data_IF_226425619251
#
_entry.id   IF_226425619251
#
_cell.length_a   1.000
_cell.length_b   1.000
_cell.length_c   1.000
_cell.angle_alpha   90.00
_cell.angle_beta   90.00
_cell.angle_gamma   90.00
#
_symmetry.space_group_name_H-M   'P 1'
#
loop_
_entity.id
_entity.type
_entity.pdbx_description
1 polymer ?
#
# COMPACT_ATOMS: atom_id res chain seq x y z
N UNK A 1 -25.05 3.63 12.28
CA UNK A 1 -23.26 3.40 13.10
C UNK A 1 -23.56 2.56 14.36
N UNK A 2 -24.22 3.14 15.70
CA UNK A 2 -24.64 2.77 16.47
C UNK A 2 -24.86 1.12 16.16
N UNK A 3 -25.80 1.08 15.81
CA UNK A 3 -26.90 -0.44 15.11
C UNK A 3 -25.24 -1.55 14.89
N UNK A 4 -24.69 -0.44 13.43
CA UNK A 4 -23.62 -1.33 12.52
C UNK A 4 -22.41 -1.75 13.50
N UNK A 5 -22.25 -0.54 14.40
CA UNK A 5 -20.66 -1.58 15.15
C UNK A 5 -21.24 -2.35 16.01
N UNK A 6 -22.45 -2.65 16.81
CA UNK A 6 -23.26 -3.66 17.19
C UNK A 6 -22.92 -5.26 16.56
N UNK A 7 -23.58 -4.79 15.73
CA UNK A 7 -23.57 -6.31 14.52
C UNK A 7 -22.39 -6.70 14.13
N UNK A 8 -21.24 -5.56 13.75
CA UNK A 8 -20.03 -6.00 13.50
C UNK A 8 -19.65 -7.06 14.73
N UNK A 9 -19.56 -6.70 15.68
CA UNK A 9 -18.45 -7.17 16.84
C UNK A 9 -19.54 -8.43 16.98
N UNK A 10 -20.85 -8.38 16.95
CA UNK A 10 -21.67 -9.89 17.17
C UNK A 10 -21.37 -11.03 16.24
N UNK A 11 -21.12 -10.23 14.64
CA UNK A 11 -20.46 -11.41 13.66
C UNK A 11 -18.95 -11.81 14.19
N UNK A 12 -18.35 -10.67 14.30
CA UNK A 12 -16.64 -10.86 14.59
C UNK A 12 -16.89 -11.86 15.87
N UNK A 13 -17.58 -11.69 16.88
CA UNK A 13 -17.28 -12.38 17.88
C UNK A 13 -17.77 -13.95 17.71
N UNK A 14 -19.24 -13.99 16.96
CA UNK A 14 -19.26 -15.16 16.64
C UNK A 14 -19.13 -16.01 15.68
N UNK A 15 -18.14 -15.70 14.51
CA UNK A 15 -16.95 -15.97 13.85
C UNK A 15 -15.72 -16.25 13.80
N UNK A 16 -15.09 -16.31 15.13
CA UNK A 16 -13.69 -15.63 15.72
C UNK A 16 -13.16 -17.25 14.81
N UNK A 17 -13.67 -18.22 15.30
CA UNK A 17 -12.79 -19.68 14.82
C UNK A 17 -12.95 -19.91 13.51
N UNK A 18 -14.29 -19.45 13.19
CA UNK A 18 -14.00 -19.64 11.32
C UNK A 18 -12.75 -18.55 10.69
N UNK A 19 -13.09 -17.41 11.54
CA UNK A 19 -11.85 -16.53 10.56
C UNK A 19 -10.86 -16.53 10.67
N UNK A 20 -10.30 -17.33 11.83
CA UNK A 20 -8.67 -17.94 12.15
C UNK A 20 -8.50 -19.29 11.55
N UNK A 21 -9.84 -20.03 11.38
CA UNK A 21 -8.88 -21.74 10.83
C UNK A 21 -9.34 -21.20 9.57
N UNK A 22 -9.73 -20.18 8.42
CA UNK A 22 -9.25 -19.74 6.67
C UNK A 22 -7.52 -19.16 6.76
N UNK A 23 -7.30 -19.06 7.70
CA UNK A 23 -5.20 -18.52 7.95
C UNK A 23 -4.51 -19.62 7.55
N UNK A 24 -3.18 -19.91 6.66
CA UNK A 24 -2.44 -20.30 7.10
C UNK A 24 -1.96 -20.51 8.53
N UNK A 25 -0.89 -21.72 8.63
CA UNK A 25 -0.86 -22.32 10.46
C UNK A 25 -0.27 -20.91 10.88
N UNK A 26 0.82 -20.17 10.04
CA UNK A 26 2.05 -19.64 9.99
C UNK A 26 1.20 -18.14 10.09
N UNK A 27 0.21 -18.01 10.17
CA UNK A 27 -0.33 -16.47 10.30
C UNK A 27 -1.56 -16.49 11.31
N UNK A 28 -1.57 -17.75 11.45
CA UNK A 28 -2.95 -17.85 12.96
C UNK A 28 -2.64 -16.90 14.58
N UNK A 29 -1.50 -16.80 14.53
CA UNK A 29 -0.83 -16.09 15.73
C UNK A 29 -1.14 -14.52 15.62
N UNK A 30 -0.74 -14.42 14.58
CA UNK A 30 -0.81 -13.05 13.76
C UNK A 30 -1.79 -12.57 13.43
N UNK A 31 -2.46 -13.58 12.91
CA UNK A 31 -4.34 -13.30 12.55
C UNK A 31 -5.46 -13.00 14.28
N UNK A 32 -4.59 -13.90 15.21
CA UNK A 32 -5.41 -13.80 16.23
C UNK A 32 -4.34 -12.12 17.46
N UNK A 33 -3.78 -11.70 17.00
CA UNK A 33 -3.07 -10.57 17.87
C UNK A 33 -4.20 -9.19 16.47
N UNK A 34 -4.50 -9.37 15.22
CA UNK A 34 -5.35 -8.44 14.74
C UNK A 34 -6.68 -8.74 15.26
N UNK A 35 -7.15 -9.78 15.47
CA UNK A 35 -8.54 -9.86 15.68
C UNK A 35 -9.04 -9.22 17.20
N UNK A 36 -7.58 -9.47 18.22
CA UNK A 36 -7.91 -8.57 20.01
C UNK A 36 -7.85 -7.57 19.34
N UNK A 37 -7.27 -7.03 18.37
CA UNK A 37 -6.92 -5.54 18.40
C UNK A 37 -8.40 -4.38 17.87
N UNK A 38 -8.96 -5.77 16.69
CA UNK A 38 -10.43 -5.35 15.80
C UNK A 38 -11.74 -4.82 17.27
N UNK A 39 -11.79 -6.14 18.13
CA UNK A 39 -12.43 -5.91 18.88
C UNK A 39 -12.06 -4.56 20.00
N UNK A 40 -10.78 -5.05 20.88
CA UNK A 40 -10.53 -4.19 22.06
C UNK A 40 -9.46 -2.85 22.00
N UNK A 41 -8.75 -3.10 20.76
CA UNK A 41 -7.72 -2.48 20.37
C UNK A 41 -8.26 -0.51 20.30
N UNK A 42 -6.82 0.31 20.62
CA UNK A 42 -7.07 1.45 20.37
C UNK A 42 -7.38 1.84 18.80
N UNK A 43 -8.79 2.35 18.64
CA UNK A 43 -9.71 2.11 17.41
C UNK A 43 -10.28 0.99 17.04
N UNK A 44 -10.25 -0.29 17.91
CA UNK A 44 -11.36 -1.00 17.60
C UNK A 44 -13.08 -0.91 17.86
N UNK A 45 -13.68 -1.85 17.62
CA UNK A 45 -15.32 -1.65 17.81
C UNK A 45 -16.05 -1.43 18.98
N UNK A 46 -15.05 -1.59 20.22
CA UNK A 46 -15.31 -1.45 21.45
C UNK A 46 -14.96 0.35 21.24
N UNK A 47 -14.16 0.70 20.95
CA UNK A 47 -13.46 1.85 20.82
C UNK A 47 -14.83 2.68 20.28
N UNK A 48 -14.86 2.37 18.88
CA UNK A 48 -15.74 3.17 18.46
C UNK A 48 -17.61 3.34 18.72
N UNK A 49 -17.83 2.17 19.85
CA UNK A 49 -19.37 2.11 20.55
C UNK A 49 -19.10 3.29 21.71
N UNK A 50 -17.56 3.35 22.10
CA UNK A 50 -18.00 4.38 23.23
C UNK A 50 -17.64 5.77 22.77
N UNK A 51 -16.82 6.05 21.60
CA UNK A 51 -16.95 7.39 21.26
C UNK A 51 -18.84 7.84 20.27
N UNK A 52 -18.95 6.85 19.67
CA UNK A 52 -20.48 7.29 19.15
C UNK A 52 -21.37 7.73 20.60
N UNK A 53 -21.18 7.49 22.03
CA UNK A 53 -21.97 7.47 23.18
C UNK A 53 -21.50 8.83 23.54
N UNK A 54 -20.16 8.78 23.22
CA UNK A 54 -19.82 10.50 23.86
C UNK A 54 -19.71 11.43 22.58
N UNK A 55 -20.22 11.68 21.97
CA UNK A 55 -20.61 11.92 20.56
C UNK A 55 -19.04 12.64 20.04
N UNK A 56 -18.14 12.12 20.27
CA UNK A 56 -16.61 12.64 19.59
C UNK A 56 -16.84 12.30 18.12
N UNK A 57 -17.45 13.04 17.36
CA UNK A 57 -17.41 12.78 16.13
C UNK A 57 -15.71 12.69 15.50
N UNK A 58 -14.56 13.26 16.28
CA UNK A 58 -13.42 13.74 15.63
C UNK A 58 -12.67 12.19 15.68
N UNK A 59 -12.61 11.83 17.07
CA UNK A 59 -12.29 10.46 17.51
C UNK A 59 -12.60 9.30 16.54
N UNK A 60 -13.82 9.42 16.94
CA UNK A 60 -14.67 8.24 16.06
C UNK A 60 -14.41 7.99 14.32
N UNK A 61 -14.08 9.15 13.87
CA UNK A 61 -13.03 9.06 12.41
C UNK A 61 -12.42 8.55 12.40
N UNK A 62 -11.19 8.97 12.96
CA UNK A 62 -9.68 8.39 13.55
C UNK A 62 -10.04 6.56 13.70
N UNK A 63 -10.71 6.49 14.41
CA UNK A 63 -11.15 5.06 15.20
C UNK A 63 -11.80 4.13 14.29
N UNK A 64 -13.08 4.77 12.94
CA UNK A 64 -13.78 3.92 12.21
C UNK A 64 -12.58 3.08 11.05
N UNK A 65 -11.56 4.45 10.66
CA UNK A 65 -10.51 4.24 9.76
C UNK A 65 -9.17 3.09 10.30
N UNK A 66 -8.80 3.40 11.80
CA UNK A 66 -8.33 2.11 12.61
C UNK A 66 -9.22 0.73 11.84
N UNK A 67 -10.36 0.77 12.59
CA UNK A 67 -11.02 -0.82 12.40
C UNK A 67 -10.75 -1.54 11.06
N UNK A 68 -11.45 -0.37 10.18
CA UNK A 68 -10.59 -1.08 8.56
C UNK A 68 -9.80 -0.98 8.65
N UNK A 69 -8.83 -0.51 8.49
CA UNK A 69 -7.68 -1.36 8.44
C UNK A 69 -7.12 -2.11 9.04
N UNK A 70 -7.32 -2.44 9.98
CA UNK A 70 -7.11 -3.93 11.08
C UNK A 70 -8.29 -4.87 10.54
N UNK A 71 -9.44 -4.85 9.73
CA UNK A 71 -10.14 -5.87 8.81
C UNK A 71 -9.76 -5.85 7.63
N UNK A 72 -9.07 -5.08 7.18
CA UNK A 72 -8.11 -5.22 5.33
C UNK A 72 -6.87 -6.02 5.68
N UNK A 73 -6.46 -6.10 7.12
CA UNK A 73 -4.95 -7.24 7.36
C UNK A 73 -5.51 -8.10 8.06
N UNK A 74 -6.35 -8.40 8.36
CA UNK A 74 -7.02 -9.79 8.46
C UNK A 74 -8.04 -10.86 7.07
N UNK A 75 -8.43 -9.82 6.55
CA UNK A 75 -8.56 -10.33 4.95
C UNK A 75 -7.28 -10.88 4.39
N UNK A 76 -6.37 -10.26 4.38
CA UNK A 76 -5.19 -10.32 3.33
C UNK A 76 -4.45 -11.38 4.16
N UNK A 77 -4.70 -11.76 5.14
CA UNK A 77 -4.11 -13.11 5.83
C UNK A 77 -4.97 -13.99 5.72
N UNK A 78 -5.73 -14.40 5.42
CA UNK A 78 -7.16 -15.35 4.71
C UNK A 78 -6.62 -15.25 2.86
N UNK A 79 -6.32 -14.59 2.44
CA UNK A 79 -6.33 -14.30 0.63
C UNK A 79 -5.16 -15.61 0.72
N UNK A 80 -5.55 -16.25 -0.08
CA UNK A 80 -4.64 -17.99 -0.97
C UNK A 80 -3.63 -17.19 -1.65
N UNK A 81 -3.12 -15.71 -1.80
CA UNK A 81 -2.47 -15.69 -3.29
C UNK A 81 -2.92 -15.11 -3.87
N UNK A 82 -2.46 -15.32 -5.38
CA UNK A 82 -2.95 -14.95 -6.64
C UNK A 82 -4.34 -16.23 -6.80
N UNK A 83 -5.66 -15.83 -7.21
CA UNK A 83 -6.59 -16.57 -8.05
C UNK A 83 -6.61 -16.75 -9.06
N UNK A 84 -5.08 -16.54 -9.65
CA UNK A 84 -5.20 -16.68 -11.61
C UNK A 84 -3.26 -17.20 -11.78
N UNK A 85 -3.28 -17.67 -12.60
CA UNK A 85 -2.23 -18.16 -13.25
C UNK A 85 -1.84 -16.87 -14.08
N UNK A 86 -0.58 -16.63 -14.01
CA UNK A 86 0.18 -15.48 -15.17
C UNK A 86 0.72 -16.06 -16.28
N UNK A 87 -0.24 -15.31 -17.66
CA UNK A 87 0.70 -15.48 -19.07
C UNK A 87 2.24 -16.28 -18.88
N UNK A 88 2.08 -17.18 -19.77
CA UNK A 88 3.37 -17.92 -19.98
C UNK A 88 4.83 -17.42 -20.25
N UNK A 89 4.55 -16.25 -21.04
CA UNK A 89 5.57 -15.64 -21.61
C UNK A 89 6.53 -14.87 -20.31
N UNK A 90 5.52 -14.48 -19.30
CA UNK A 90 5.82 -13.74 -17.91
C UNK A 90 6.26 -14.31 -16.73
N UNK A 91 6.23 -15.94 -16.84
CA UNK A 91 6.81 -16.84 -15.97
C UNK A 91 8.07 -16.57 -15.22
N UNK A 92 9.32 -16.35 -15.56
CA UNK A 92 10.49 -15.80 -15.43
C UNK A 92 10.49 -14.39 -14.56
N UNK A 93 9.49 -13.34 -14.61
CA UNK A 93 9.54 -12.03 -14.52
C UNK A 93 9.50 -12.30 -12.87
N UNK A 94 9.75 -11.29 -11.96
CA UNK A 94 9.91 -10.93 -11.09
C UNK A 94 7.85 -10.86 -10.62
N UNK A 95 7.58 -11.54 -9.72
CA UNK A 95 6.38 -11.27 -9.18
C UNK A 95 6.03 -10.85 -7.57
N UNK A 96 4.85 -10.34 -6.95
CA UNK A 96 4.35 -10.38 -5.94
C UNK A 96 3.14 -11.06 -5.76
N UNK A 97 3.13 -11.97 -5.42
CA UNK A 97 1.64 -12.47 -5.04
C UNK A 97 0.97 -12.27 -3.63
N UNK A 98 1.14 -11.11 -3.66
CA UNK A 98 0.44 -10.79 -2.19
C UNK A 98 0.33 -9.03 -2.29
N UNK A 99 0.35 -8.37 -1.40
CA UNK A 99 0.61 -6.80 -0.92
C UNK A 99 2.15 -6.32 -0.12
N UNK A 100 2.62 -5.35 -0.28
CA UNK A 100 3.94 -5.15 0.22
C UNK A 100 3.90 -3.31 0.46
N UNK A 101 4.35 -3.05 1.59
CA UNK A 101 4.53 -1.35 1.53
C UNK A 101 5.95 -1.24 1.67
N UNK A 102 6.31 -0.38 0.91
CA UNK A 102 7.36 0.24 0.48
C UNK A 102 7.39 1.47 1.10
N UNK A 103 8.75 2.04 1.65
CA UNK A 103 8.85 3.32 2.37
C UNK A 103 9.89 3.89 1.27
N UNK A 104 9.62 5.47 0.71
CA UNK A 104 10.67 5.87 -0.08
C UNK A 104 10.82 7.23 1.08
N UNK A 105 12.39 7.82 1.45
CA UNK A 105 12.68 8.63 2.02
C UNK A 105 13.06 9.12 0.99
N UNK A 106 12.71 10.79 0.96
CA UNK A 106 12.67 11.69 -0.43
C UNK A 106 13.20 13.34 0.52
N UNK A 107 14.55 14.21 -0.07
CA UNK A 107 14.92 15.32 0.13
C UNK A 107 14.74 16.36 -0.97
N UNK A 108 14.64 17.43 -0.74
CA UNK A 108 15.04 18.38 -1.70
C UNK A 108 15.98 18.60 -2.37
N UNK A 109 16.29 18.37 -3.61
CA UNK A 109 17.61 18.65 -4.21
C UNK A 109 18.41 20.01 -4.21
N UNK A 110 17.56 21.18 -3.92
CA UNK A 110 18.17 22.24 -3.27
C UNK A 110 18.67 22.49 -2.26
N UNK A 111 18.56 21.32 -1.31
CA UNK A 111 19.07 21.38 0.10
C UNK A 111 17.99 22.46 1.07
N UNK A 112 16.82 22.57 0.67
CA UNK A 112 16.01 23.15 1.30
C UNK A 112 14.93 22.62 2.09
N UNK A 113 14.15 22.77 3.23
CA UNK A 113 13.00 21.77 4.21
C UNK A 113 12.02 22.07 3.46
N UNK A 114 11.29 20.82 3.99
CA UNK A 114 9.54 20.56 3.69
C UNK A 114 8.85 21.67 4.65
N UNK A 115 7.90 22.00 4.92
CA UNK A 115 7.22 22.59 5.59
C UNK A 115 6.09 21.74 5.78
N UNK A 116 5.52 21.08 7.26
CA UNK A 116 4.07 20.58 7.52
C UNK A 116 3.06 21.78 7.23
N UNK A 117 2.18 21.36 6.40
CA UNK A 117 0.63 22.20 6.54
C UNK A 117 0.09 22.17 7.85
N UNK A 118 0.12 21.36 8.55
CA UNK A 118 -0.23 21.43 10.15
C UNK A 118 0.75 22.43 11.09
N UNK A 119 1.49 23.09 10.37
CA UNK A 119 2.24 23.38 11.10
C UNK A 119 3.32 22.62 12.26
N UNK A 120 4.36 23.17 12.56
CA UNK A 120 5.41 22.08 12.86
C UNK A 120 6.86 22.74 12.51
N UNK A 121 7.84 21.87 12.84
CA UNK A 121 9.13 22.12 12.78
C UNK A 121 9.48 22.19 11.36
N UNK A 122 10.78 22.47 10.57
CA UNK A 122 11.36 22.31 8.76
C UNK A 122 11.84 20.77 9.02
N UNK A 123 10.95 19.99 8.04
CA UNK A 123 12.13 19.04 7.93
C UNK A 123 13.01 18.71 6.88
N UNK A 124 14.29 18.19 6.54
CA UNK A 124 14.91 18.02 5.68
C UNK A 124 14.58 16.99 5.00
N UNK A 125 13.72 15.83 5.41
CA UNK A 125 13.40 14.38 4.58
C UNK A 125 11.52 14.60 4.76
N UNK A 126 11.09 13.91 4.27
CA UNK A 126 9.72 13.54 3.94
C UNK A 126 9.63 12.22 3.73
N UNK A 127 8.95 11.31 4.44
CA UNK A 127 8.66 9.89 4.15
C UNK A 127 7.33 8.85 3.14
N UNK A 128 7.30 9.04 2.10
CA UNK A 128 6.48 8.02 1.56
C UNK A 128 5.88 7.03 1.16
N UNK A 129 5.07 6.56 2.18
CA UNK A 129 4.54 4.70 1.86
C UNK A 129 4.15 4.91 0.71
N UNK A 130 4.52 3.77 0.26
CA UNK A 130 3.58 3.18 -0.89
C UNK A 130 3.42 1.94 -0.90
N UNK A 131 1.99 1.41 -1.03
CA UNK A 131 1.10 -0.28 -0.32
C UNK A 131 1.18 -0.47 -2.31
N UNK A 132 2.01 -1.13 -2.43
CA UNK A 132 2.47 -2.31 -3.58
C UNK A 132 1.45 -3.18 -3.83
N UNK A 133 0.20 -3.32 -4.96
CA UNK A 133 -1.05 -4.75 -4.60
C UNK A 133 -0.35 -5.13 -5.75
N UNK A 134 0.02 -6.23 -5.31
CA UNK A 134 0.19 -7.70 -6.42
C UNK A 134 -1.01 -8.29 -6.52
N UNK A 135 -1.99 -7.92 -5.65
CA UNK A 135 -3.06 -9.32 -6.28
C UNK A 135 -3.82 -8.65 -7.73
N UNK A 136 -3.70 -7.20 -7.47
CA UNK A 136 -4.43 -6.74 -8.89
C UNK A 136 -3.05 -6.60 -10.20
N UNK A 137 -1.53 -6.54 -9.67
CA UNK A 137 -0.90 -6.08 -10.59
C UNK A 137 0.19 -6.70 -9.98
N UNK A 138 0.45 -8.56 -10.51
CA UNK A 138 1.54 -9.08 -9.73
C UNK A 138 2.76 -8.80 -10.60
N UNK A 139 2.90 -8.57 -11.53
CA UNK A 139 4.25 -8.66 -12.68
C UNK A 139 4.74 -7.20 -12.32
N UNK A 140 4.02 -5.92 -12.08
CA UNK A 140 4.17 -4.35 -12.23
C UNK A 140 4.49 -4.39 -10.91
N UNK A 141 3.46 -4.70 -9.72
CA UNK A 141 4.32 -5.05 -8.37
C UNK A 141 5.67 -5.85 -7.90
N UNK A 142 5.46 -7.13 -8.91
CA UNK A 142 6.86 -7.61 -8.33
C UNK A 142 8.07 -7.08 -8.74
N UNK A 143 7.71 -5.84 -10.06
CA UNK A 143 9.12 -5.21 -10.45
C UNK A 143 9.80 -4.31 -9.92
N UNK A 144 8.46 -3.41 -9.21
CA UNK A 144 8.43 -2.51 -7.93
C UNK A 144 9.66 -3.21 -6.89
N UNK A 145 8.68 -4.10 -5.95
CA UNK A 145 9.24 -4.80 -4.87
C UNK A 145 10.65 -5.38 -5.66
N UNK A 146 11.14 -5.37 -6.63
CA UNK A 146 12.57 -6.17 -7.09
C UNK A 146 13.85 -4.95 -7.01
N UNK A 147 13.41 -3.97 -7.67
CA UNK A 147 13.85 -2.54 -7.91
C UNK A 147 14.42 -1.97 -6.70
N UNK A 148 13.19 -1.65 -5.60
CA UNK A 148 13.64 -1.68 -4.08
C UNK A 148 14.50 -2.51 -3.72
N UNK A 149 14.98 -3.56 -3.75
CA UNK A 149 15.44 -4.36 -2.82
C UNK A 149 16.98 -4.44 -3.46
N UNK A 150 16.98 -3.88 -4.79
CA UNK A 150 17.93 -3.75 -5.53
C UNK A 150 19.02 -2.41 -5.51
N UNK A 151 17.72 -2.05 -4.55
CA UNK A 151 18.64 -0.19 -4.32
C UNK A 151 18.43 0.81 -5.50
N UNK A 152 17.43 0.24 -6.61
CA UNK A 152 17.26 0.93 -7.53
C UNK A 152 17.23 2.27 -8.11
N UNK A 153 16.38 2.45 -6.32
CA UNK A 153 15.78 3.83 -6.17
C UNK A 153 16.60 4.60 -5.82
N UNK A 154 17.28 4.18 -4.55
CA UNK A 154 18.75 5.02 -4.19
C UNK A 154 19.38 5.98 -4.76
N UNK A 155 19.55 7.12 -4.51
CA UNK A 155 20.11 8.34 -4.96
C UNK A 155 19.39 8.84 -6.23
N UNK A 156 18.13 8.22 -6.37
CA UNK A 156 17.30 8.83 -8.15
C UNK A 156 17.44 9.86 -7.86
N UNK A 157 17.15 10.41 -8.51
CA UNK A 157 16.39 11.93 -8.57
C UNK A 157 14.98 12.14 -9.32
N UNK A 158 13.86 12.59 -8.98
CA UNK A 158 12.76 13.10 -9.46
C UNK A 158 12.15 13.87 -10.26
N UNK A 159 11.61 13.62 -11.40
CA UNK A 159 11.00 14.68 -12.01
C UNK A 159 9.76 15.19 -11.87
N UNK A 160 9.56 16.17 -11.51
CA UNK A 160 8.08 16.50 -11.24
C UNK A 160 7.53 17.02 -13.19
N UNK A 161 6.43 16.54 -13.22
CA UNK A 161 5.85 16.88 -14.46
C UNK A 161 4.18 17.13 -13.97
N UNK A 162 3.30 18.03 -15.16
CA UNK A 162 1.79 17.95 -14.84
C UNK A 162 1.04 17.35 -14.41
N UNK A 163 1.16 15.71 -14.54
CA UNK A 163 0.86 14.67 -14.36
C UNK A 163 1.45 13.84 -13.71
N UNK A 164 2.53 13.40 -13.81
CA UNK A 164 2.99 12.24 -12.99
C UNK A 164 4.41 12.61 -12.48
N UNK A 165 5.14 11.97 -11.56
CA UNK A 165 6.05 12.30 -10.79
C UNK A 165 7.25 11.05 -11.37
N UNK A 166 8.30 11.48 -12.24
CA UNK A 166 8.95 10.68 -12.87
C UNK A 166 10.53 10.31 -12.21
N UNK A 167 10.60 9.16 -12.04
CA UNK A 167 11.84 8.61 -11.31
C UNK A 167 13.46 8.59 -12.69
N UNK A 168 14.23 9.43 -12.34
CA UNK A 168 15.25 9.79 -13.51
C UNK A 168 16.52 9.15 -13.03
N UNK A 169 16.41 8.14 -13.82
CA UNK A 169 17.55 6.71 -13.34
C UNK A 169 18.12 6.82 -14.39
N UNK A 170 19.03 7.86 -14.48
CA UNK A 170 20.59 7.70 -15.28
C UNK A 170 21.68 6.23 -14.67
N UNK A 171 21.20 6.11 -13.61
CA UNK A 171 22.06 5.09 -12.44
C UNK A 171 21.89 3.19 -13.21
N UNK A 172 21.44 3.13 -14.25
CA UNK A 172 21.64 1.92 -14.80
C UNK A 172 20.94 0.47 -14.80
N UNK A 173 20.18 0.34 -13.58
CA UNK A 173 19.26 -0.65 -12.76
C UNK A 173 17.79 -0.57 -13.54
N UNK A 174 17.87 -1.34 -14.82
CA UNK A 174 16.74 -1.39 -15.73
C UNK A 174 15.48 -2.57 -14.98
N UNK A 175 14.53 -2.05 -14.73
CA UNK A 175 13.35 -3.20 -14.63
C UNK A 175 13.66 -3.97 -15.92
N UNK A 176 12.36 -4.56 -15.56
CA UNK A 176 11.55 -5.41 -16.76
C UNK A 176 10.57 -4.68 -17.75
N UNK A 177 10.57 -4.91 -19.14
CA UNK A 177 9.54 -4.49 -19.88
C UNK A 177 8.18 -5.04 -19.56
N UNK A 178 7.16 -4.23 -19.09
CA UNK A 178 5.82 -5.01 -18.27
C UNK A 178 4.71 -4.82 -19.58
N UNK A 179 4.27 -5.85 -19.75
CA UNK A 179 2.23 -5.60 -19.65
C UNK A 179 2.10 -4.59 -18.96
N UNK A 180 0.74 -3.12 -19.66
CA UNK A 180 0.49 -2.58 -19.00
C UNK A 180 -0.64 -4.20 -18.55
N UNK A 181 -0.73 -3.98 -16.71
CA UNK A 181 -1.78 -4.67 -16.18
C UNK A 181 -2.76 -3.84 -15.65
N UNK A 182 -4.08 -3.97 -16.23
CA UNK A 182 -5.32 -3.38 -15.21
C UNK A 182 -6.15 -4.75 -15.12
N UNK A 183 -6.53 -4.99 -13.95
CA UNK A 183 -7.99 -5.58 -13.44
C UNK A 183 -9.06 -4.61 -13.39
N UNK A 184 -10.46 -4.95 -14.00
CA UNK A 184 -11.00 -4.12 -13.90
C UNK A 184 -12.45 -4.91 -12.99
N UNK A 185 -12.94 -3.80 -12.33
CA UNK A 185 -14.22 -4.39 -11.79
C UNK A 185 -14.64 -5.81 -11.63
N UNK A 186 -14.68 -6.51 -10.62
CA UNK A 186 -15.18 -7.57 -10.87
C UNK A 186 -14.96 -8.65 -11.39
N UNK A 187 -13.90 -8.69 -12.12
CA UNK A 187 -12.99 -9.60 -12.79
C UNK A 187 -11.81 -9.99 -11.94
N UNK A 188 -11.48 -11.72 -12.15
CA UNK A 188 -10.49 -12.61 -11.61
C UNK A 188 -9.40 -12.75 -11.25
N UNK A 189 -9.13 -12.28 -12.88
CA UNK A 189 -7.63 -11.83 -13.30
C UNK A 189 -7.39 -10.50 -14.28
N UNK A 190 -6.42 -10.01 -14.09
CA UNK A 190 -5.91 -8.85 -14.83
C UNK A 190 -5.50 -9.02 -16.45
N UNK A 191 -5.77 -7.61 -16.99
CA UNK A 191 -6.23 -8.01 -18.54
C UNK A 191 -4.27 -7.16 -18.65
N UNK A 192 -3.72 -8.24 -19.26
CA UNK A 192 -2.66 -8.13 -19.61
C UNK A 192 -2.56 -7.20 -21.63
N UNK A 193 -1.89 -5.98 -21.89
CA UNK A 193 -2.37 -5.56 -22.72
C UNK A 193 -0.58 -4.98 -22.70
N UNK A 194 -0.39 -4.30 -24.18
CA UNK A 194 1.32 -3.62 -24.56
C UNK A 194 1.84 -2.93 -23.43
N UNK A 195 3.16 -2.55 -23.63
CA UNK A 195 3.65 -1.98 -21.99
C UNK A 195 3.48 -0.54 -22.39
N UNK A 196 3.48 0.05 -21.23
CA UNK A 196 2.83 1.77 -21.11
C UNK A 196 3.72 2.09 -22.02
N UNK A 197 3.73 3.25 -22.70
CA UNK A 197 4.59 4.28 -23.58
C UNK A 197 4.29 5.38 -23.20
N UNK A 198 5.06 6.02 -21.84
CA UNK A 198 4.89 7.62 -21.92
C UNK A 198 6.16 8.67 -22.35
N UNK A 199 4.89 9.08 -23.40
CA UNK A 199 5.71 9.89 -24.27
C UNK A 199 5.87 11.10 -23.22
N UNK A 200 7.02 11.87 -22.87
CA UNK A 200 7.12 12.85 -22.43
C UNK A 200 7.51 14.29 -23.13
N UNK A 201 6.69 14.58 -23.67
CA UNK A 201 6.32 15.85 -24.35
C UNK A 201 7.08 16.60 -23.80
N UNK A 202 8.17 17.46 -24.07
CA UNK A 202 9.17 18.49 -23.31
C UNK A 202 8.16 20.07 -23.25
N UNK A 203 7.06 19.96 -21.66
CA UNK A 203 6.89 21.18 -21.42
C UNK A 203 7.34 21.21 -20.21
N UNK A 204 7.79 22.75 -20.11
CA UNK A 204 8.27 23.02 -19.00
C UNK A 204 8.60 22.15 -17.71
N UNK A 205 9.62 21.61 -17.18
CA UNK A 205 10.61 21.28 -16.14
C UNK A 205 10.49 22.63 -15.61
N UNK A 206 9.40 21.97 -13.87
CA UNK A 206 10.34 22.31 -12.32
C UNK A 206 11.12 21.71 -12.31
N UNK A 207 12.58 22.45 -12.11
CA UNK A 207 13.64 21.78 -11.62
C UNK A 207 13.56 21.95 -10.19
N UNK A 208 13.21 20.05 -9.81
CA UNK A 208 12.92 20.22 -8.49
C UNK A 208 13.65 18.75 -8.52
N UNK A 209 15.08 18.69 -7.91
CA UNK A 209 16.08 17.68 -7.55
C UNK A 209 15.57 16.88 -6.73
N UNK A 210 14.70 15.96 -6.32
CA UNK A 210 14.34 14.93 -5.25
C UNK A 210 15.02 13.69 -5.33
N UNK A 211 15.80 13.42 -4.03
CA UNK A 211 17.14 12.38 -3.57
C UNK A 211 16.30 11.44 -2.66
N UNK A 212 16.08 9.91 -3.37
CA UNK A 212 15.38 8.83 -2.59
C UNK A 212 16.16 8.00 -1.60
N UNK A 213 15.76 7.57 -0.82
CA UNK A 213 16.56 6.87 -0.03
C UNK A 213 15.42 5.50 0.14
N UNK A 214 15.87 3.90 0.36
CA UNK A 214 15.00 3.42 0.59
C UNK A 214 15.43 2.76 1.73
N UNK A 215 14.79 1.93 2.97
CA UNK A 215 15.32 1.03 4.25
C UNK A 215 14.66 -0.04 4.09
N UNK A 216 15.52 -0.85 3.88
CA UNK A 216 14.70 -2.14 4.45
C UNK A 216 14.44 -2.94 5.34
#
# INVERSE_FOLDING_TARGET
MEGDVKKAMQIATENKEAMLASMPAELKEKGSELYITLLEGKGGLQTLLKYIKDKDNDRLSVALASSLDTIAELELLQAPGLSFLLPKQYLEYPRLTGRAVVEFTVEKGDGSTFFPTAGGEPKSAATIQVVVDGYSAPLTAGNIAKLVLDGAYDGATLKSVSQAIIVDSETGKKGYTLPLEVMPAGQFEPLYRSPLSIQVTHSHYFNSEIIMSSIS
#
